data_IF_039047539443
#
_entry.id   IF_039047539443
#
_cell.length_a   1.000
_cell.length_b   1.000
_cell.length_c   1.000
_cell.angle_alpha   90.00
_cell.angle_beta   90.00
_cell.angle_gamma   90.00
#
_symmetry.space_group_name_H-M   'P 1'
#
loop_
_entity.id
_entity.type
_entity.pdbx_description
1 polymer ?
#
# COMPACT_ATOMS: atom_id res chain seq x y z
N UNK A 1 -14.01 -2.51 28.55
CA UNK A 1 -15.11 -2.87 28.25
C UNK A 1 -14.75 -4.18 27.19
N UNK A 2 -14.43 -5.38 27.85
CA UNK A 2 -13.93 -6.57 26.34
C UNK A 2 -15.07 -7.41 26.90
N UNK A 3 -16.43 -7.44 25.99
CA UNK A 3 -17.52 -8.04 25.44
C UNK A 3 -17.07 -9.51 24.61
N UNK A 4 -16.26 -11.02 25.82
CA UNK A 4 -15.98 -11.80 25.39
C UNK A 4 -16.55 -12.22 23.37
N UNK A 5 -18.23 -11.91 23.47
CA UNK A 5 -18.61 -12.65 22.02
C UNK A 5 -18.74 -11.92 21.52
N UNK A 6 -18.40 -10.21 21.65
CA UNK A 6 -17.98 -9.05 20.47
C UNK A 6 -16.40 -9.68 19.50
N UNK A 7 -16.87 -9.99 18.39
CA UNK A 7 -16.14 -10.35 16.82
C UNK A 7 -15.48 -8.62 17.24
N UNK A 8 -15.76 -7.63 17.27
CA UNK A 8 -14.57 -5.89 17.14
C UNK A 8 -13.96 -5.89 18.46
N UNK A 9 -14.73 -6.58 19.89
CA UNK A 9 -13.69 -6.17 20.89
C UNK A 9 -12.56 -7.18 20.76
N UNK A 10 -12.76 -8.26 20.28
CA UNK A 10 -11.86 -9.80 19.95
C UNK A 10 -10.40 -8.90 19.05
N UNK A 11 -11.33 -8.19 18.06
CA UNK A 11 -9.74 -7.20 17.58
C UNK A 11 -9.01 -6.56 18.16
N UNK A 12 -10.06 -5.38 18.82
CA UNK A 12 -8.79 -4.21 20.00
C UNK A 12 -8.49 -4.67 20.68
N UNK A 13 -9.19 -6.24 21.61
CA UNK A 13 -8.48 -6.16 23.06
C UNK A 13 -6.54 -7.14 22.40
N UNK A 14 -6.75 -7.77 20.87
CA UNK A 14 -5.41 -8.46 20.54
C UNK A 14 -5.72 -9.92 20.54
N UNK A 15 -6.96 -10.54 21.04
CA UNK A 15 -7.34 -12.00 21.14
C UNK A 15 -7.25 -12.35 19.41
N UNK A 16 -7.87 -11.25 18.84
CA UNK A 16 -7.75 -11.76 17.13
C UNK A 16 -6.99 -10.46 16.51
N UNK A 17 -6.15 -11.58 14.98
CA UNK A 17 -5.43 -10.22 14.29
C UNK A 17 -5.33 -11.07 13.36
N UNK A 18 -5.05 -9.74 12.17
CA UNK A 18 -4.74 -10.43 10.70
C UNK A 18 -3.39 -10.44 10.84
N UNK A 19 -2.39 -11.75 10.65
CA UNK A 19 -1.32 -11.79 10.26
C UNK A 19 -0.68 -11.18 9.08
N UNK A 20 0.45 -10.32 8.92
CA UNK A 20 1.10 -10.07 8.30
C UNK A 20 1.92 -10.95 7.20
N UNK A 21 1.64 -11.44 6.33
CA UNK A 21 2.22 -12.46 5.37
C UNK A 21 3.78 -11.78 5.73
N UNK A 22 4.81 -13.21 6.25
CA UNK A 22 6.28 -13.29 6.02
C UNK A 22 6.63 -12.99 4.68
N UNK A 23 6.11 -13.60 3.79
CA UNK A 23 6.48 -13.09 2.05
C UNK A 23 5.82 -12.66 1.36
N UNK A 24 5.45 -11.38 0.71
CA UNK A 24 5.17 -10.82 -0.51
C UNK A 24 5.47 -11.78 -1.54
N UNK A 25 4.22 -11.34 -3.01
CA UNK A 25 4.58 -11.69 -4.50
C UNK A 25 5.55 -10.63 -4.55
N UNK A 26 6.81 -10.82 -5.16
CA UNK A 26 7.71 -9.86 -5.76
C UNK A 26 7.13 -9.43 -7.02
N UNK A 27 7.39 -8.08 -6.76
CA UNK A 27 7.59 -7.09 -7.68
C UNK A 27 8.26 -7.66 -9.77
N UNK A 28 7.24 -7.96 -10.48
CA UNK A 28 8.19 -8.28 -12.17
C UNK A 28 8.61 -6.63 -12.16
N UNK A 29 9.86 -6.32 -12.68
CA UNK A 29 9.95 -5.12 -13.08
C UNK A 29 9.64 -5.33 -14.65
N UNK A 30 9.48 -6.10 -15.34
CA UNK A 30 9.12 -5.96 -16.73
C UNK A 30 7.58 -5.36 -17.16
N UNK A 31 7.09 -5.82 -15.96
CA UNK A 31 5.47 -5.81 -15.89
C UNK A 31 4.65 -4.73 -14.74
N UNK A 32 5.03 -3.42 -15.59
CA UNK A 32 4.87 -2.24 -14.49
C UNK A 32 4.07 -1.41 -15.38
N UNK A 33 3.29 -0.34 -14.39
CA UNK A 33 2.66 0.69 -15.54
C UNK A 33 2.96 2.15 -15.54
N UNK A 34 3.56 2.83 -16.08
CA UNK A 34 4.47 3.91 -15.59
C UNK A 34 3.48 5.13 -15.72
N UNK A 35 3.39 6.18 -14.73
CA UNK A 35 2.41 7.42 -14.61
C UNK A 35 3.42 8.45 -14.60
N UNK A 36 3.37 9.14 -16.16
CA UNK A 36 4.09 10.40 -15.85
C UNK A 36 3.67 11.97 -15.62
N UNK A 37 4.12 12.41 -15.35
CA UNK A 37 3.42 14.39 -14.93
C UNK A 37 2.15 14.20 -14.47
N UNK A 38 1.71 13.02 -13.59
CA UNK A 38 0.00 13.29 -13.43
C UNK A 38 -0.42 14.76 -12.02
N UNK A 39 -1.33 15.72 -12.49
CA UNK A 39 -1.57 16.76 -11.94
C UNK A 39 -2.78 17.06 -11.71
N UNK A 40 -3.29 15.95 -11.93
CA UNK A 40 -5.02 16.17 -11.52
C UNK A 40 -5.08 16.20 -9.47
N UNK A 41 -6.07 16.99 -9.33
CA UNK A 41 -6.31 17.11 -7.78
C UNK A 41 -5.34 18.11 -7.29
N UNK A 42 -4.95 17.42 -6.14
CA UNK A 42 -4.04 17.82 -5.56
C UNK A 42 -2.36 17.11 -6.15
N UNK A 43 -2.20 16.58 -7.14
CA UNK A 43 -1.30 15.96 -7.69
C UNK A 43 0.00 17.02 -7.85
N UNK A 44 1.06 16.97 -7.27
CA UNK A 44 2.02 17.54 -7.77
C UNK A 44 3.60 17.52 -9.10
N UNK A 45 2.68 17.27 -10.13
CA UNK A 45 3.48 16.68 -11.90
C UNK A 45 4.30 15.05 -11.19
N UNK A 46 3.39 14.88 -10.39
CA UNK A 46 3.83 12.95 -9.77
C UNK A 46 4.42 12.05 -10.68
N UNK A 47 5.49 11.46 -11.47
CA UNK A 47 5.80 10.79 -11.96
C UNK A 47 6.07 9.43 -11.17
N UNK A 48 5.05 7.74 -11.24
CA UNK A 48 5.52 7.20 -10.45
C UNK A 48 5.36 5.70 -11.36
N UNK A 49 5.86 4.41 -10.76
CA UNK A 49 6.18 3.18 -11.41
C UNK A 49 5.47 2.06 -10.64
N UNK A 50 3.61 1.61 -11.08
CA UNK A 50 3.28 0.79 -10.13
C UNK A 50 4.03 -0.82 -10.48
N UNK A 51 4.17 -1.92 -10.18
CA UNK A 51 4.23 -3.22 -10.57
C UNK A 51 2.60 -3.68 -10.35
N UNK A 52 2.33 -4.68 -11.79
CA UNK A 52 0.95 -5.29 -12.31
C UNK A 52 0.93 -6.64 -11.69
N UNK A 53 -0.12 -7.17 -10.99
CA UNK A 53 -0.21 -8.59 -10.14
C UNK A 53 0.00 -8.91 -8.94
N UNK A 54 0.34 -8.25 -8.32
CA UNK A 54 1.24 -7.81 -6.95
C UNK A 54 0.35 -6.39 -6.42
N UNK A 55 -0.14 -7.25 -5.11
CA UNK A 55 -0.14 -5.89 -4.06
C UNK A 55 1.01 -5.52 -3.66
N UNK A 56 1.39 -4.03 -4.06
CA UNK A 56 2.05 -2.92 -3.77
C UNK A 56 2.68 -3.63 -2.11
N UNK A 57 3.58 -3.31 -1.87
CA UNK A 57 4.15 -2.96 -0.16
C UNK A 57 4.36 -1.71 -0.41
N UNK A 58 3.53 -1.16 0.96
CA UNK A 58 3.64 0.19 1.05
C UNK A 58 4.75 1.06 0.33
N UNK A 59 4.90 1.59 -0.31
CA UNK A 59 5.89 2.38 -1.18
C UNK A 59 7.11 3.24 -0.52
N UNK A 60 7.73 2.19 0.05
CA UNK A 60 9.64 3.04 -0.05
C UNK A 60 9.33 3.64 -1.27
N UNK A 61 8.61 5.30 -1.16
CA UNK A 61 8.87 5.62 -1.94
C UNK A 61 10.77 6.37 -2.57
N UNK A 62 9.95 6.60 -4.09
CA UNK A 62 10.71 7.70 -4.98
C UNK A 62 9.74 8.18 -5.31
N UNK A 63 8.76 8.76 -5.13
CA UNK A 63 7.99 9.50 -5.67
C UNK A 63 8.34 10.73 -5.96
N UNK A 64 9.14 10.87 -7.06
CA UNK A 64 10.49 12.11 -7.21
C UNK A 64 8.92 13.04 -7.72
N UNK A 65 8.97 14.24 -6.45
CA UNK A 65 8.03 15.51 -6.99
C UNK A 65 9.31 16.21 -7.78
N UNK A 66 8.94 16.52 -8.90
CA UNK A 66 9.59 17.41 -9.49
C UNK A 66 9.30 19.05 -9.06
N UNK A 67 10.80 19.45 -8.16
CA UNK A 67 10.63 20.75 -7.76
C UNK A 67 10.49 21.51 -9.00
N UNK A 68 9.83 22.59 -8.72
CA UNK A 68 9.39 23.53 -10.13
C UNK A 68 10.60 24.56 -9.69
#
# INVERSE_FOLDING_TARGET
MAVPESLTGQFMSGKRKIEVPKQRVPANPEKVLKLTGARGNNLKDVTLTLPVACLPASPASPARVNPR
#
